data_IF_327095728443
#
_entry.id   IF_327095728443
#
_cell.length_a   1.000
_cell.length_b   1.000
_cell.length_c   1.000
_cell.angle_alpha   90.00
_cell.angle_beta   90.00
_cell.angle_gamma   90.00
#
_symmetry.space_group_name_H-M   'P 1'
#
loop_
_entity.id
_entity.type
_entity.pdbx_description
1 polymer ?
#
# COMPACT_ATOMS: atom_id res chain seq x y z
N UNK A 1 -11.56 16.28 4.55
CA UNK A 1 -10.43 15.72 5.14
C UNK A 1 -8.80 15.67 4.57
N UNK A 2 -8.90 15.53 3.02
CA UNK A 2 -7.68 15.47 2.05
C UNK A 2 -7.19 17.32 2.13
N UNK A 3 -8.22 18.45 1.94
CA UNK A 3 -7.67 19.12 1.83
C UNK A 3 -7.60 20.17 3.39
N UNK A 4 -7.61 19.32 4.01
CA UNK A 4 -7.33 20.17 5.79
C UNK A 4 -6.03 19.53 5.83
N UNK A 5 -5.46 18.18 5.38
CA UNK A 5 -3.91 17.54 5.58
C UNK A 5 -3.30 18.46 4.80
N UNK A 6 -3.75 18.63 3.44
CA UNK A 6 -2.69 19.77 2.60
C UNK A 6 -2.46 20.75 3.30
N UNK A 7 -3.16 21.69 3.55
CA UNK A 7 -3.37 23.03 4.51
C UNK A 7 -2.09 23.20 5.38
N UNK A 8 -2.73 21.70 6.32
CA UNK A 8 -1.18 21.48 7.62
C UNK A 8 -0.18 21.04 7.24
N UNK A 9 0.53 20.73 6.08
CA UNK A 9 0.89 20.50 5.20
C UNK A 9 2.14 21.43 4.82
N UNK A 10 1.27 22.11 4.16
CA UNK A 10 1.67 23.45 4.27
C UNK A 10 2.40 24.63 5.55
N UNK A 11 1.77 24.60 6.03
CA UNK A 11 1.93 25.52 7.48
C UNK A 11 2.83 24.97 8.52
N UNK A 12 2.72 23.74 8.41
CA UNK A 12 4.09 22.84 8.95
C UNK A 12 5.27 22.53 8.22
N UNK A 13 5.51 23.20 7.10
CA UNK A 13 6.47 22.64 6.25
C UNK A 13 7.60 23.89 6.76
N UNK A 14 8.73 22.84 7.28
CA UNK A 14 9.87 23.61 8.03
C UNK A 14 10.53 24.18 6.31
N UNK A 15 10.56 25.12 6.20
CA UNK A 15 12.02 25.72 5.49
C UNK A 15 13.15 25.19 5.06
N UNK A 16 13.45 24.52 6.64
CA UNK A 16 15.14 23.91 5.76
C UNK A 16 14.86 22.85 5.68
N UNK A 17 14.11 22.24 4.98
CA UNK A 17 13.73 21.05 3.73
C UNK A 17 14.39 21.27 2.61
N UNK A 18 15.27 20.61 2.33
CA UNK A 18 16.07 20.50 0.98
C UNK A 18 14.58 20.45 -0.18
N UNK A 19 14.59 20.94 -1.40
CA UNK A 19 13.86 20.97 -2.19
C UNK A 19 13.70 19.71 -2.96
N UNK A 20 14.95 18.60 -2.92
CA UNK A 20 15.47 17.53 -3.18
C UNK A 20 14.28 16.52 -2.25
N UNK A 21 14.53 16.79 -1.00
CA UNK A 21 13.62 15.64 -0.35
C UNK A 21 12.10 16.04 -0.72
N UNK A 22 11.65 17.26 -0.78
CA UNK A 22 10.11 17.60 -1.47
C UNK A 22 9.88 17.20 -2.77
N UNK A 23 10.42 17.21 -3.50
CA UNK A 23 10.52 15.82 -4.64
C UNK A 23 10.19 14.92 -4.71
N UNK A 24 11.76 14.07 -3.73
CA UNK A 24 11.67 12.47 -3.32
C UNK A 24 10.47 12.22 -2.78
N UNK A 25 9.21 13.21 -1.92
CA UNK A 25 8.37 12.92 -0.84
C UNK A 25 7.18 12.56 -1.91
N UNK A 26 6.98 13.69 -3.46
CA UNK A 26 6.13 13.63 -4.37
C UNK A 26 6.15 12.92 -5.12
N UNK A 27 7.37 12.01 -5.59
CA UNK A 27 7.46 10.95 -6.00
C UNK A 27 6.97 9.46 -5.63
N UNK A 28 7.33 9.47 -3.94
CA UNK A 28 6.47 8.68 -3.41
C UNK A 28 4.88 8.39 -3.27
N UNK A 29 4.95 9.76 -3.02
CA UNK A 29 2.94 10.04 -3.32
C UNK A 29 2.76 9.81 -4.54
N UNK A 30 3.22 10.14 -6.02
CA UNK A 30 2.74 9.37 -6.82
C UNK A 30 2.72 8.29 -7.19
N UNK A 31 4.04 7.84 -7.30
CA UNK A 31 4.08 6.16 -6.67
C UNK A 31 3.26 5.12 -6.03
N UNK A 32 3.12 5.33 -4.72
CA UNK A 32 1.45 5.11 -3.85
C UNK A 32 0.44 5.20 -4.93
N UNK A 33 0.16 6.36 -5.14
CA UNK A 33 -1.04 6.24 -5.93
C UNK A 33 -1.43 5.85 -7.06
N UNK A 34 -0.53 5.55 -7.88
CA UNK A 34 -0.19 4.90 -9.29
C UNK A 34 -0.25 3.51 -8.83
N UNK A 35 0.37 2.82 -7.91
CA UNK A 35 0.25 1.58 -7.79
C UNK A 35 -0.97 1.09 -7.00
N UNK A 36 -1.93 2.30 -6.58
CA UNK A 36 -3.43 1.78 -5.51
C UNK A 36 -4.36 1.97 -6.48
N UNK A 37 -4.14 2.72 -7.05
CA UNK A 37 -5.09 3.11 -8.64
C UNK A 37 -4.69 1.68 -9.60
N UNK A 38 -3.84 0.84 -10.16
CA UNK A 38 -3.54 0.26 -10.45
C UNK A 38 -3.88 -1.16 -10.17
N UNK A 39 -3.49 -1.44 -9.02
CA UNK A 39 -4.48 -2.57 -8.41
C UNK A 39 -5.60 -2.26 -8.33
N UNK A 40 -6.22 -1.63 -8.11
CA UNK A 40 -7.96 -1.28 -8.10
C UNK A 40 -8.54 -1.87 -9.77
N UNK A 41 -7.85 -0.95 -10.47
CA UNK A 41 -8.49 -1.37 -11.83
C UNK A 41 -8.35 -2.90 -12.07
N UNK A 42 -7.39 -3.08 -11.79
CA UNK A 42 -7.29 -4.83 -12.01
C UNK A 42 -8.28 -5.62 -11.17
N UNK A 43 -8.42 -5.62 -9.87
CA UNK A 43 -9.24 -5.68 -9.00
C UNK A 43 -10.39 -5.96 -9.28
N UNK A 44 -11.14 -4.68 -10.02
CA UNK A 44 -12.49 -4.59 -10.16
C UNK A 44 -13.50 -4.61 -8.90
N UNK A 45 -14.49 -5.62 -9.90
CA UNK A 45 -15.59 -5.71 -8.19
C UNK A 45 -15.26 -6.70 -7.89
N UNK A 46 -14.33 -7.07 -7.20
CA UNK A 46 -13.54 -7.80 -6.16
C UNK A 46 -13.22 -6.54 -5.33
N UNK A 47 -12.75 -5.50 -5.32
CA UNK A 47 -12.41 -4.53 -4.49
C UNK A 47 -13.23 -4.00 -3.71
N UNK A 48 -14.64 -3.84 -3.78
CA UNK A 48 -15.66 -3.52 -3.27
C UNK A 48 -16.63 -4.83 -2.28
N UNK A 49 -15.86 -5.62 -2.36
CA UNK A 49 -16.31 -7.17 -1.20
C UNK A 49 -15.33 -6.92 -0.36
N UNK A 50 -15.31 -6.57 1.18
CA UNK A 50 -14.55 -6.51 2.29
C UNK A 50 -14.49 -8.48 2.78
N UNK A 51 -13.05 -8.96 2.32
CA UNK A 51 -12.07 -9.87 2.67
C UNK A 51 -12.81 -11.35 2.59
N UNK A 52 -14.44 -11.20 1.77
CA UNK A 52 -15.21 -12.09 1.50
C UNK A 52 -15.22 -12.86 0.23
N UNK A 53 -14.48 -14.05 0.28
CA UNK A 53 -14.16 -15.15 -1.14
C UNK A 53 -15.98 -15.48 -1.73
N UNK A 54 -16.21 -15.14 -2.20
CA UNK A 54 -17.33 -15.18 -3.37
C UNK A 54 -17.32 -15.66 -4.12
N UNK A 55 -18.71 -16.65 -4.32
CA UNK A 55 -18.72 -17.87 -5.49
C UNK A 55 -18.43 -17.16 -6.86
N UNK A 56 -17.69 -17.36 -7.85
CA UNK A 56 -16.82 -16.76 -8.74
C UNK A 56 -16.04 -15.93 -8.87
N UNK A 57 -15.33 -15.50 -7.75
CA UNK A 57 -14.02 -14.65 -7.23
C UNK A 57 -13.24 -15.78 -8.02
N UNK A 58 -12.15 -14.66 -8.50
CA UNK A 58 -11.05 -15.41 -8.99
C UNK A 58 -9.83 -14.96 -8.26
N UNK A 59 -8.83 -15.07 -8.56
CA UNK A 59 -6.84 -15.14 -8.14
C UNK A 59 -6.99 -14.21 -9.10
N UNK A 60 -6.62 -12.94 -9.00
CA UNK A 60 -6.32 -12.04 -9.73
C UNK A 60 -4.55 -12.07 -9.91
N UNK A 61 -4.24 -12.48 -11.47
CA UNK A 61 -2.64 -12.57 -11.50
C UNK A 61 -2.54 -11.40 -12.77
N UNK A 62 -3.03 -10.66 -13.01
CA UNK A 62 -2.75 -9.29 -13.77
C UNK A 62 -2.21 -7.85 -13.09
N UNK A 63 -1.25 -6.90 -13.75
CA UNK A 63 -0.93 -6.10 -13.63
C UNK A 63 -0.17 -6.11 -12.31
N UNK A 64 -0.29 -5.14 -11.55
CA UNK A 64 0.95 -5.45 -9.95
C UNK A 64 0.56 -6.73 -9.05
N UNK A 65 -0.64 -7.42 -9.79
CA UNK A 65 -0.79 -8.52 -9.32
C UNK A 65 0.32 -9.67 -9.62
N UNK A 66 0.81 -9.79 -10.68
CA UNK A 66 2.08 -10.18 -11.33
C UNK A 66 3.08 -10.87 -10.14
N UNK A 67 3.64 -9.39 -9.44
CA UNK A 67 4.77 -9.39 -8.62
C UNK A 67 4.36 -9.35 -6.99
N UNK A 68 3.48 -8.65 -6.89
CA UNK A 68 2.72 -8.32 -5.08
C UNK A 68 1.47 -9.16 -4.82
N UNK A 69 1.74 -9.49 -4.03
CA UNK A 69 0.31 -10.31 -3.53
C UNK A 69 -0.41 -8.63 -3.23
N UNK A 70 -0.19 -7.93 -1.95
CA UNK A 70 -0.98 -7.12 -1.81
C UNK A 70 -0.51 -5.82 -1.50
N UNK A 71 -0.37 -5.22 -3.53
CA UNK A 71 -0.14 -4.25 -4.37
C UNK A 71 -0.93 -2.80 -3.53
N UNK A 72 -1.96 -3.01 -2.87
CA UNK A 72 -2.64 -1.41 -2.53
C UNK A 72 -2.10 -1.47 -1.25
N UNK A 73 -1.22 -2.13 -0.57
CA UNK A 73 -1.18 -2.14 1.11
C UNK A 73 0.39 -1.55 0.70
N UNK A 74 0.92 -1.89 -0.29
CA UNK A 74 2.23 -1.02 -0.47
C UNK A 74 2.22 -0.04 -1.09
N UNK A 75 1.20 0.44 -2.05
CA UNK A 75 0.88 1.64 -2.54
C UNK A 75 0.43 2.76 -0.81
N UNK A 76 -0.02 2.17 -0.07
CA UNK A 76 -0.77 2.87 1.31
C UNK A 76 0.89 3.09 2.10
N UNK A 77 0.92 2.14 1.82
CA UNK A 77 2.58 2.63 3.15
C UNK A 77 2.90 3.64 2.19
N UNK A 78 3.80 3.91 0.71
CA UNK A 78 4.60 4.63 0.11
C UNK A 78 3.40 6.42 0.58
N UNK A 79 2.43 5.97 0.44
CA UNK A 79 1.45 7.39 0.74
C UNK A 79 1.52 7.65 1.85
N UNK A 80 1.72 7.08 3.03
CA UNK A 80 1.74 7.55 4.41
C UNK A 80 3.30 7.69 4.90
N UNK A 81 4.46 7.36 4.47
CA UNK A 81 5.60 7.95 4.64
C UNK A 81 5.95 9.14 3.90
N UNK A 82 4.96 9.52 2.20
CA UNK A 82 5.42 10.57 1.73
C UNK A 82 5.54 11.78 2.62
N UNK A 83 3.94 12.30 3.32
CA UNK A 83 3.24 12.87 4.21
C UNK A 83 4.81 13.89 5.31
N UNK A 84 5.13 12.83 6.24
CA UNK A 84 5.95 13.59 7.09
C UNK A 84 7.31 13.57 6.75
N UNK A 85 7.62 13.15 5.23
CA UNK A 85 9.06 13.13 4.46
C UNK A 85 9.14 14.91 3.63
N UNK A 86 7.94 14.68 3.48
CA UNK A 86 7.58 16.26 2.46
C UNK A 86 7.68 17.70 3.41
N UNK A 87 7.18 17.25 4.89
CA UNK A 87 7.28 18.65 6.17
C UNK A 87 8.75 18.60 6.82
N UNK A 88 9.59 17.40 6.48
CA UNK A 88 10.79 16.87 7.03
C UNK A 88 11.01 16.34 8.40
N UNK A 89 9.91 15.95 8.57
CA UNK A 89 9.60 15.43 10.25
C UNK A 89 9.61 13.91 9.86
N UNK A 90 11.62 13.88 10.21
CA UNK A 90 11.89 12.43 10.24
C UNK A 90 11.53 11.14 11.53
N UNK A 91 11.37 12.52 12.71
CA UNK A 91 10.83 11.33 13.35
C UNK A 91 9.30 10.50 13.33
N UNK A 92 8.10 11.40 12.68
CA UNK A 92 7.08 11.44 12.32
C UNK A 92 7.28 10.18 10.64
N UNK A 93 7.89 10.26 9.73
CA UNK A 93 8.58 8.93 8.51
C UNK A 93 8.53 8.03 9.52
N UNK A 94 9.53 7.69 10.29
CA UNK A 94 9.69 6.55 10.78
C UNK A 94 8.65 5.94 11.41
N UNK A 95 8.27 6.86 12.51
CA UNK A 95 7.24 6.62 13.31
C UNK A 95 6.08 6.37 12.36
N UNK A 96 5.49 6.86 11.59
CA UNK A 96 4.59 6.46 10.34
C UNK A 96 4.61 5.16 9.92
N UNK A 97 6.01 5.24 9.18
CA UNK A 97 6.00 4.13 8.06
C UNK A 97 6.02 2.75 9.24
N UNK A 98 6.83 2.95 10.41
CA UNK A 98 6.63 1.52 11.39
C UNK A 98 5.73 1.24 11.94
N UNK A 99 4.51 2.03 12.10
CA UNK A 99 3.19 1.73 12.73
C UNK A 99 2.24 1.18 11.35
N UNK A 100 2.66 2.17 9.77
CA UNK A 100 1.79 1.80 9.22
C UNK A 100 2.04 0.00 8.67
N UNK A 101 3.35 -0.16 9.02
CA UNK A 101 3.96 -1.33 8.40
C UNK A 101 3.47 -2.35 9.36
N UNK A 102 3.07 -2.31 10.60
CA UNK A 102 3.11 -2.78 11.61
C UNK A 102 1.24 -3.74 11.13
N UNK A 103 0.76 -2.28 11.10
CA UNK A 103 -0.90 -2.72 10.92
C UNK A 103 -1.01 -3.66 9.46
N UNK A 104 -0.36 -3.15 8.64
CA UNK A 104 -0.39 -4.00 7.42
C UNK A 104 0.21 -5.28 7.58
N UNK A 105 1.02 -5.59 8.34
CA UNK A 105 1.19 -7.34 8.48
C UNK A 105 0.40 -7.97 9.49
N UNK A 106 -0.65 -7.25 10.07
CA UNK A 106 -1.20 -7.71 10.90
C UNK A 106 -3.41 -7.95 10.23
N UNK A 107 -3.30 -6.95 9.01
CA UNK A 107 -3.95 -6.83 7.86
C UNK A 107 -3.58 -7.99 6.93
N UNK A 108 -2.64 -8.18 6.36
CA UNK A 108 -2.24 -9.43 5.76
C UNK A 108 -2.52 -10.64 5.63
N UNK A 109 -2.50 -11.15 7.17
CA UNK A 109 -2.12 -12.31 7.86
C UNK A 109 -3.72 -12.34 8.03
N UNK A 110 -4.94 -11.46 8.67
CA UNK A 110 -6.30 -11.94 8.20
C UNK A 110 -6.29 -11.95 6.90
N UNK A 111 -6.06 -11.34 6.02
CA UNK A 111 -6.82 -11.38 4.67
C UNK A 111 -5.94 -12.83 4.00
N UNK A 112 -4.90 -13.24 4.52
CA UNK A 112 -4.12 -14.20 3.47
C UNK A 112 -4.80 -15.96 4.02
N UNK A 113 -4.83 -15.62 5.91
CA UNK A 113 -6.31 -16.41 6.27
C UNK A 113 -7.34 -16.84 5.75
N UNK A 114 -8.29 -15.46 4.98
CA UNK A 114 -9.53 -16.01 4.55
C UNK A 114 -9.23 -16.39 2.83
N UNK A 115 -8.37 -15.72 2.27
CA UNK A 115 -7.70 -16.15 0.95
C UNK A 115 -7.54 -17.90 0.73
N UNK A 116 -6.93 -17.96 2.25
CA UNK A 116 -6.27 -19.23 1.92
C UNK A 116 -7.84 -20.38 2.45
N UNK A 117 -8.43 -20.21 3.27
CA UNK A 117 -10.18 -20.20 3.58
C UNK A 117 -10.59 -20.53 1.97
N UNK A 118 -10.87 -19.58 1.71
CA UNK A 118 -12.01 -19.47 0.45
C UNK A 118 -11.48 -20.32 -0.86
N UNK A 119 -10.14 -19.92 -0.87
CA UNK A 119 -9.16 -20.71 -2.27
C UNK A 119 -8.85 -21.99 -2.03
N UNK A 120 -8.56 -22.24 -0.68
CA UNK A 120 -7.87 -23.34 -0.62
C UNK A 120 -5.99 -23.74 -1.03
N UNK A 121 -5.67 -24.85 -1.66
CA UNK A 121 -4.38 -25.11 -2.27
C UNK A 121 -4.42 -23.82 -3.36
N UNK A 122 -4.96 -23.77 -4.39
CA UNK A 122 -5.21 -22.70 -5.71
C UNK A 122 -4.47 -21.54 -4.80
N UNK A 123 -4.61 -20.80 -3.95
CA UNK A 123 -4.04 -19.60 -3.32
C UNK A 123 -2.82 -20.23 -3.25
N UNK A 124 -2.33 -21.35 -2.39
CA UNK A 124 -1.05 -21.35 -1.96
C UNK A 124 -0.39 -21.62 -3.16
N UNK A 125 -0.62 -21.83 -4.22
CA UNK A 125 0.23 -21.89 -5.49
C UNK A 125 0.82 -20.61 -5.95
N UNK A 126 -0.80 -19.93 -5.77
CA UNK A 126 -0.43 -18.83 -6.71
C UNK A 126 0.20 -17.61 -5.90
N UNK A 127 0.30 -17.79 -4.23
CA UNK A 127 0.82 -17.09 -3.49
C UNK A 127 2.58 -17.26 -3.27
N UNK A 128 2.95 -18.57 -3.97
CA UNK A 128 4.23 -18.90 -3.12
C UNK A 128 4.90 -18.45 -4.44
N UNK A 129 4.15 -17.79 -5.51
CA UNK A 129 5.54 -17.00 -7.20
C UNK A 129 5.24 -15.54 -6.73
N UNK A 130 4.68 -15.40 -5.58
CA UNK A 130 4.34 -13.57 -5.14
C UNK A 130 5.21 -13.38 -4.18
N UNK A 131 5.42 -11.97 -3.85
CA UNK A 131 5.94 -11.53 -2.32
C UNK A 131 4.79 -10.77 -1.86
N UNK A 132 4.76 -10.40 -0.52
CA UNK A 132 3.59 -9.63 0.35
C UNK A 132 3.21 -8.37 -0.48
N UNK A 133 4.61 -7.74 0.26
CA UNK A 133 4.29 -6.23 -0.21
C UNK A 133 5.15 -5.57 -0.63
N UNK A 134 6.80 -5.42 -0.41
CA UNK A 134 8.16 -5.32 -0.87
C UNK A 134 9.21 -6.10 -2.20
N UNK A 135 8.50 -5.83 -3.59
CA UNK A 135 9.26 -6.70 -4.77
C UNK A 135 10.54 -6.93 -4.06
N UNK A 136 10.46 -8.29 -4.67
CA UNK A 136 11.88 -9.24 -4.42
C UNK A 136 12.12 -9.38 -3.07
N UNK A 137 11.57 -8.87 -1.97
CA UNK A 137 12.38 -8.66 -0.44
C UNK A 137 10.83 -9.58 0.36
N UNK A 138 10.44 -9.20 0.38
CA UNK A 138 8.86 -9.73 1.33
C UNK A 138 7.64 -9.94 0.85
#
# INVERSE_FOLDING_TARGET
VLSGTIVCAFLFANETVSSIMRIFSCILLWCGVSLRLWGILHLKQQFTRHVVVASGDQLVSSGPYRFLRHPLYSGLLLITMSFPLFTGQFGLFILSGLLMFIFLLYRIRIEEAMLTKGFGPAYTMWAAKRKRLIPFIY
#
